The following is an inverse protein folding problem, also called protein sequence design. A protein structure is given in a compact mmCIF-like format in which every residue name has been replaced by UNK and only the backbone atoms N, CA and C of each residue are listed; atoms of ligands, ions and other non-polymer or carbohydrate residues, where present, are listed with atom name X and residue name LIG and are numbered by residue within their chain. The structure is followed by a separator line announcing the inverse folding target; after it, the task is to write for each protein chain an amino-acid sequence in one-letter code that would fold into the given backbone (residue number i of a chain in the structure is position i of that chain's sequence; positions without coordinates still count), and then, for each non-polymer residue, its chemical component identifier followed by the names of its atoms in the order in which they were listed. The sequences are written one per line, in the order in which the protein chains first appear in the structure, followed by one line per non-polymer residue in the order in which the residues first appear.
data_IF_489852101233
#
_entry.id   IF_489852101233
#
_cell.length_a   1.000
_cell.length_b   1.000
_cell.length_c   1.000
_cell.angle_alpha   90.00
_cell.angle_beta   90.00
_cell.angle_gamma   90.00
#
_symmetry.space_group_name_H-M   'P 1'
#
loop_
_entity.id
_entity.type
_entity.pdbx_description
1 polymer ?
#
# COMPACT_ATOMS: atom_id res chain seq x y z
N UNK A 1 6.64 -17.23 -15.27
CA UNK A 1 7.63 -17.83 -16.12
C UNK A 1 8.77 -16.92 -15.97
N UNK A 2 10.13 -18.03 -15.91
CA UNK A 2 11.31 -17.62 -15.43
C UNK A 2 11.72 -16.49 -16.30
N UNK A 3 12.56 -15.21 -15.87
CA UNK A 3 12.62 -14.23 -16.48
C UNK A 3 13.97 -14.44 -17.70
N UNK A 4 13.94 -13.86 -18.64
CA UNK A 4 14.45 -13.82 -19.65
C UNK A 4 16.21 -14.14 -18.83
N UNK A 5 17.50 -14.79 -20.06
CA UNK A 5 18.78 -14.52 -18.88
C UNK A 5 18.89 -13.20 -18.93
N UNK A 6 18.73 -12.54 -19.92
CA UNK A 6 19.57 -11.21 -19.99
C UNK A 6 18.92 -9.83 -18.70
N UNK A 7 17.71 -10.21 -18.82
CA UNK A 7 17.22 -9.58 -17.75
C UNK A 7 17.35 -9.79 -16.45
N UNK A 8 18.20 -11.34 -16.06
CA UNK A 8 18.23 -11.64 -14.30
C UNK A 8 19.60 -11.33 -14.33
N UNK A 9 20.87 -11.47 -15.85
CA UNK A 9 22.21 -10.84 -15.46
C UNK A 9 21.90 -9.01 -15.22
N UNK A 10 20.82 -8.58 -15.50
CA UNK A 10 21.12 -6.69 -15.35
C UNK A 10 20.63 -6.14 -13.98
N UNK A 11 19.82 -7.25 -13.63
CA UNK A 11 18.93 -7.66 -12.03
C UNK A 11 20.28 -7.66 -10.83
N UNK A 12 20.98 -8.84 -11.38
CA UNK A 12 22.23 -9.13 -10.76
C UNK A 12 23.54 -8.14 -10.69
N UNK A 13 23.31 -7.39 -11.97
CA UNK A 13 24.81 -6.46 -11.93
C UNK A 13 23.88 -5.19 -11.06
N UNK A 14 22.75 -5.11 -10.94
CA UNK A 14 22.41 -3.58 -10.38
C UNK A 14 22.40 -3.91 -8.73
N UNK A 15 22.07 -5.43 -8.31
CA UNK A 15 22.37 -5.51 -6.91
C UNK A 15 23.92 -5.67 -6.46
N UNK A 16 24.45 -6.04 -6.89
CA UNK A 16 25.82 -5.82 -6.82
C UNK A 16 26.17 -4.51 -7.03
N UNK A 17 26.15 -4.07 -7.91
CA UNK A 17 26.43 -2.19 -7.80
C UNK A 17 25.93 -1.50 -6.41
N UNK A 18 24.65 -2.21 -6.17
CA UNK A 18 23.96 -1.59 -5.03
C UNK A 18 25.56 -1.87 -3.63
N UNK A 19 25.06 -3.43 -3.27
CA UNK A 19 25.88 -3.91 -2.30
C UNK A 19 27.52 -3.37 -2.63
N UNK A 20 28.15 -2.92 -3.23
CA UNK A 20 29.38 -2.34 -3.44
C UNK A 20 29.80 -0.82 -3.47
N UNK A 21 28.38 -0.12 -3.79
CA UNK A 21 28.41 1.42 -3.27
C UNK A 21 27.92 1.95 -2.47
N UNK A 22 26.82 1.25 -1.85
CA UNK A 22 26.87 1.44 -1.07
C UNK A 22 27.32 0.48 0.81
N UNK A 23 28.30 0.42 0.41
CA UNK A 23 28.81 -0.50 1.50
C UNK A 23 28.28 -1.42 2.25
N UNK A 24 27.49 -1.99 1.73
CA UNK A 24 26.56 -3.18 2.28
C UNK A 24 27.36 -4.70 2.82
N UNK A 25 27.03 -5.01 3.58
CA UNK A 25 28.06 -6.05 4.31
C UNK A 25 27.23 -6.88 3.30
N UNK A 26 25.63 -7.29 3.30
CA UNK A 26 24.91 -7.97 2.69
C UNK A 26 23.64 -7.86 1.88
N UNK A 27 23.64 -7.49 0.93
CA UNK A 27 21.91 -7.45 0.56
C UNK A 27 21.34 -8.08 0.07
N UNK A 28 19.98 -8.94 -0.18
CA UNK A 28 19.36 -9.62 -0.90
C UNK A 28 17.76 -8.84 -1.57
N UNK A 29 17.42 -9.35 -2.60
CA UNK A 29 16.13 -9.04 -3.45
C UNK A 29 15.72 -9.79 -4.27
N UNK A 30 14.09 -9.89 -4.02
CA UNK A 30 13.12 -10.51 -4.69
C UNK A 30 12.19 -9.63 -5.81
N UNK A 31 11.66 -10.54 -6.66
CA UNK A 31 10.86 -9.68 -7.68
C UNK A 31 9.75 -10.68 -7.49
N UNK A 32 8.46 -10.00 -7.78
CA UNK A 32 7.21 -10.90 -7.62
C UNK A 32 6.67 -10.52 -8.73
N UNK A 33 6.20 -11.11 -9.60
CA UNK A 33 5.02 -10.94 -10.71
C UNK A 33 3.58 -12.35 -10.76
N UNK A 34 2.82 -11.57 -11.10
CA UNK A 34 1.84 -13.04 -11.43
C UNK A 34 1.52 -13.74 -9.95
N UNK A 35 1.77 -13.24 -8.92
CA UNK A 35 1.75 -14.27 -7.80
C UNK A 35 3.02 -14.53 -7.29
N UNK A 36 3.78 -14.62 -8.31
CA UNK A 36 5.02 -15.33 -7.85
C UNK A 36 6.71 -15.10 -7.78
N UNK A 37 7.16 -15.98 -6.88
CA UNK A 37 9.17 -15.00 -7.04
C UNK A 37 9.69 -15.59 -8.32
N UNK A 38 9.72 -14.32 -9.17
CA UNK A 38 10.17 -14.64 -10.79
C UNK A 38 11.48 -14.68 -10.72
N UNK A 39 12.40 -13.83 -10.11
CA UNK A 39 13.83 -13.80 -9.41
C UNK A 39 14.18 -13.39 -8.11
N UNK A 40 14.91 -14.20 -7.54
CA UNK A 40 15.74 -13.52 -5.86
C UNK A 40 17.65 -13.57 -6.37
N UNK A 41 17.68 -12.32 -5.91
CA UNK A 41 19.71 -12.48 -5.69
C UNK A 41 19.66 -12.14 -4.15
N UNK A 42 21.25 -12.42 -3.70
CA UNK A 42 21.76 -11.98 -2.58
C UNK A 42 23.24 -12.00 -3.16
N UNK A 43 23.83 -10.89 -2.90
CA UNK A 43 25.53 -10.18 -2.55
C UNK A 43 25.79 -9.67 -1.35
N UNK A 44 27.21 -10.23 -1.71
CA UNK A 44 27.92 -9.77 0.07
C UNK A 44 27.59 -11.46 0.72
N UNK A 45 28.43 -10.86 2.22
CA UNK A 45 28.53 -11.99 3.66
C UNK A 45 27.62 -11.38 4.38
N UNK A 46 27.57 -12.17 5.33
CA UNK A 46 26.54 -12.17 6.39
C UNK A 46 27.32 -10.96 7.43
N UNK A 47 28.84 -11.32 7.39
CA UNK A 47 29.65 -10.52 8.29
C UNK A 47 30.27 -8.96 7.16
N UNK A 48 29.87 -8.99 6.45
CA UNK A 48 30.88 -8.01 5.33
C UNK A 48 32.18 -8.46 5.80
N UNK A 49 32.54 -9.79 5.26
CA UNK A 49 33.81 -9.75 5.38
C UNK A 49 34.74 -10.52 4.26
N UNK A 50 35.56 -11.00 3.61
CA UNK A 50 36.07 -11.59 2.28
C UNK A 50 36.43 -13.03 3.30
N UNK A 51 36.03 -13.79 2.45
CA UNK A 51 35.66 -15.05 2.99
C UNK A 51 34.86 -15.93 4.12
N UNK A 52 33.75 -14.53 4.50
CA UNK A 52 32.93 -14.80 5.70
C UNK A 52 31.48 -15.99 4.62
N UNK A 53 30.37 -16.17 5.68
CA UNK A 53 28.91 -16.58 4.98
C UNK A 53 28.82 -16.07 3.98
N UNK A 54 28.29 -16.44 3.14
CA UNK A 54 27.63 -15.83 1.56
C UNK A 54 25.89 -15.25 2.07
N UNK A 55 25.93 -14.41 1.99
CA UNK A 55 24.07 -13.99 1.90
C UNK A 55 23.27 -15.20 0.88
N UNK A 56 22.22 -15.28 1.20
CA UNK A 56 21.01 -16.59 0.06
C UNK A 56 20.37 -15.84 -0.15
N UNK A 57 19.28 -15.91 -0.81
CA UNK A 57 17.75 -15.62 -1.02
C UNK A 57 17.09 -16.33 0.58
N UNK A 58 17.47 -17.09 0.76
CA UNK A 58 16.83 -17.74 1.97
C UNK A 58 17.69 -17.41 3.53
N UNK A 59 18.41 -16.52 3.36
CA UNK A 59 18.87 -15.88 4.75
C UNK A 59 17.74 -14.52 5.25
N UNK A 60 17.29 -14.89 6.39
CA UNK A 60 16.46 -13.98 7.32
C UNK A 60 17.16 -12.69 7.49
N UNK A 61 16.52 -11.42 7.35
CA UNK A 61 16.47 -10.31 7.36
C UNK A 61 15.47 -9.62 8.69
N UNK A 62 15.96 -8.73 9.50
CA UNK A 62 14.59 -8.25 10.48
C UNK A 62 14.33 -7.33 9.32
N UNK A 63 13.01 -6.88 9.30
CA UNK A 63 12.10 -6.42 8.39
C UNK A 63 11.59 -4.97 8.80
N UNK A 64 12.03 -4.93 10.27
CA UNK A 64 11.33 -3.95 10.69
C UNK A 64 9.97 -2.92 10.66
N UNK A 65 9.66 -1.62 10.08
CA UNK A 65 8.24 -1.10 10.05
C UNK A 65 7.56 -1.79 8.98
N UNK A 66 7.95 -2.80 8.34
CA UNK A 66 7.22 -3.54 7.68
C UNK A 66 6.17 -4.55 8.09
N UNK A 67 6.41 -4.41 9.31
CA UNK A 67 6.07 -5.75 10.25
C UNK A 67 4.62 -4.73 10.76
N UNK A 68 4.22 -3.07 10.65
CA UNK A 68 3.02 -2.87 10.88
C UNK A 68 1.80 -2.96 9.60
N UNK A 69 2.26 -3.74 8.41
CA UNK A 69 1.25 -4.35 7.41
C UNK A 69 0.32 -5.46 7.85
N UNK A 70 1.35 -6.35 8.55
CA UNK A 70 0.96 -7.31 9.31
C UNK A 70 0.32 -7.33 10.26
N UNK A 71 0.11 -6.29 11.16
CA UNK A 71 -0.83 -6.00 12.02
C UNK A 71 -2.15 -4.93 11.64
N UNK A 72 -1.52 -4.12 10.59
CA UNK A 72 -3.03 -3.14 10.40
C UNK A 72 -3.33 -4.42 9.18
N UNK A 73 -3.67 -5.39 8.89
CA UNK A 73 -4.20 -6.62 8.47
C UNK A 73 -4.92 -7.41 9.10
N UNK A 74 -4.43 -7.45 10.39
CA UNK A 74 -5.12 -8.72 11.14
C UNK A 74 -5.80 -7.24 11.94
N UNK A 75 -5.97 -6.06 12.50
CA UNK A 75 -6.88 -4.89 12.44
C UNK A 75 -8.30 -4.99 11.06
N UNK A 76 -7.74 -5.06 10.12
CA UNK A 76 -8.93 -4.50 9.18
C UNK A 76 -9.87 -6.39 8.99
N UNK A 77 -8.90 -7.39 9.61
CA UNK A 77 -9.84 -8.47 9.65
C UNK A 77 -10.53 -8.50 10.95
N UNK A 78 -10.50 -8.05 12.23
CA UNK A 78 -11.36 -7.79 12.79
C UNK A 78 -12.53 -6.81 12.63
N UNK A 79 -12.21 -6.16 12.12
CA UNK A 79 -13.18 -5.04 10.92
C UNK A 79 -14.22 -5.48 10.57
N UNK A 80 -13.69 -7.08 9.28
CA UNK A 80 -14.50 -7.60 8.44
C UNK A 80 -15.58 -8.20 9.26
N UNK A 81 -14.98 -9.14 9.94
CA UNK A 81 -15.43 -9.44 11.52
C UNK A 81 -16.64 -8.93 12.19
N UNK A 82 -16.38 -7.73 12.10
CA UNK A 82 -17.64 -7.46 13.17
C UNK A 82 -17.63 -6.97 14.26
N UNK A 83 -16.19 -6.95 15.02
CA UNK A 83 -15.49 -6.94 16.59
C UNK A 83 -15.01 -5.85 16.60
N UNK A 84 -14.72 -4.89 15.71
CA UNK A 84 -14.77 -3.27 15.94
C UNK A 84 -14.81 -2.32 14.36
N UNK A 85 -15.59 -0.82 14.51
CA UNK A 85 -15.51 -0.06 13.54
C UNK A 85 -13.85 0.80 13.88
N UNK A 86 -13.86 1.25 12.44
CA UNK A 86 -12.75 1.78 11.94
C UNK A 86 -12.82 3.33 13.28
N UNK A 87 -13.99 4.03 13.27
CA UNK A 87 -14.18 5.51 13.80
C UNK A 87 -14.32 4.65 15.20
N UNK A 88 -14.05 3.52 15.86
CA UNK A 88 -14.39 3.14 17.44
C UNK A 88 -12.93 4.09 17.70
N UNK A 89 -12.95 4.20 18.56
CA UNK A 89 -12.07 5.10 20.26
C UNK A 89 -11.18 4.19 20.07
N UNK A 90 -10.14 3.88 20.63
CA UNK A 90 -9.08 2.68 21.24
C UNK A 90 -9.17 2.75 22.52
N UNK A 91 -9.63 3.94 23.55
CA UNK A 91 -10.48 3.57 24.68
C UNK A 91 -11.98 2.50 25.23
N UNK A 92 -12.45 2.53 23.70
CA UNK A 92 -13.24 1.19 23.57
C UNK A 92 -13.42 0.03 24.05
N UNK A 93 -11.79 -0.32 23.45
CA UNK A 93 -11.40 -1.47 23.15
C UNK A 93 -10.26 -1.79 24.31
N UNK A 94 -9.25 -0.31 24.75
CA UNK A 94 -8.69 -0.76 25.34
C UNK A 94 -8.78 -0.02 27.09
N UNK A 95 -9.69 -0.07 27.74
CA UNK A 95 -10.52 0.70 28.74
C UNK A 95 -9.34 1.69 29.43
N UNK A 96 -7.84 0.47 30.00
CA UNK A 96 -6.86 1.57 30.64
C UNK A 96 -6.13 2.50 29.75
N UNK A 97 -6.71 2.78 28.70
CA UNK A 97 -6.25 3.86 27.70
C UNK A 97 -7.09 5.40 27.93
N UNK A 98 -8.28 5.28 28.90
CA UNK A 98 -9.32 6.34 28.80
C UNK A 98 -8.37 7.53 29.79
N UNK A 99 -7.41 7.09 30.59
CA UNK A 99 -7.00 7.91 31.16
C UNK A 99 -5.47 8.63 30.65
N UNK A 100 -5.36 8.10 28.77
CA UNK A 100 -4.08 9.03 28.49
C UNK A 100 -4.92 9.74 27.37
N UNK A 101 -3.51 10.52 27.11
CA UNK A 101 -3.85 11.65 25.73
C UNK A 101 -4.59 11.28 24.52
N UNK A 102 -4.38 10.04 24.43
CA UNK A 102 -4.37 9.36 23.43
C UNK A 102 -5.78 8.48 23.20
N UNK A 103 -6.31 7.86 24.23
CA UNK A 103 -7.50 6.90 24.42
C UNK A 103 -8.83 7.63 23.49
N UNK A 104 -8.54 8.87 22.85
CA UNK A 104 -9.55 8.86 22.04
C UNK A 104 -9.64 8.92 21.09
N UNK A 105 -8.44 8.74 20.58
CA UNK A 105 -7.99 8.69 18.91
C UNK A 105 -8.83 7.65 18.17
N UNK A 106 -8.93 7.42 16.66
CA UNK A 106 -9.85 6.23 15.96
C UNK A 106 -9.10 5.38 15.91
N UNK A 107 -9.50 4.06 15.70
CA UNK A 107 -8.32 3.07 14.89
C UNK A 107 -8.50 3.28 13.79
N UNK A 108 -8.89 3.62 12.78
CA UNK A 108 -8.34 4.61 11.73
C UNK A 108 -6.87 5.13 11.14
N UNK A 109 -7.50 6.23 12.76
CA UNK A 109 -6.32 7.38 12.40
C UNK A 109 -4.60 7.11 13.27
N UNK A 110 -4.76 5.32 13.82
CA UNK A 110 -3.59 4.77 14.50
C UNK A 110 -3.31 4.38 13.02
N UNK A 111 -4.22 3.39 12.14
CA UNK A 111 -3.87 2.76 10.89
C UNK A 111 -3.12 3.68 9.72
N UNK A 112 -3.70 4.63 10.05
CA UNK A 112 -2.96 5.94 9.34
C UNK A 112 -2.05 6.94 9.60
N UNK A 113 -1.76 6.58 10.53
CA UNK A 113 -0.59 7.71 11.45
C UNK A 113 -1.58 9.11 10.96
N UNK A 114 -2.55 9.26 11.62
CA UNK A 114 -2.93 10.35 11.61
C UNK A 114 -3.33 10.57 12.71
N UNK A 115 -3.56 9.76 13.66
CA UNK A 115 -3.74 10.50 15.40
C UNK A 115 -3.03 11.25 15.23
N UNK A 116 -1.97 11.93 15.23
CA UNK A 116 -1.02 12.55 15.85
C UNK A 116 -0.41 12.40 16.97
N UNK A 117 -0.51 10.71 17.36
CA UNK A 117 0.66 10.58 18.66
C UNK A 117 1.74 10.36 18.23
N UNK A 118 2.94 10.72 19.30
CA UNK A 118 4.35 11.20 19.49
C UNK A 118 5.09 9.73 18.15
N UNK A 119 5.87 10.03 17.60
CA UNK A 119 6.34 8.86 16.46
C UNK A 119 6.86 7.68 17.64
N UNK A 120 8.09 8.05 18.92
CA UNK A 120 8.41 7.06 19.70
C UNK A 120 8.30 7.13 21.26
N UNK A 121 8.28 6.59 21.79
CA UNK A 121 8.39 5.83 22.85
C UNK A 121 9.19 7.36 23.94
N UNK A 122 8.38 7.86 25.07
CA UNK A 122 8.80 7.98 26.12
C UNK A 122 9.71 7.75 26.69
N UNK A 123 11.45 7.65 26.90
CA UNK A 123 12.10 6.43 27.53
C UNK A 123 13.44 6.65 27.05
N UNK A 124 14.00 5.10 27.19
CA UNK A 124 15.30 4.74 26.59
C UNK A 124 15.34 4.50 24.95
N UNK A 125 15.86 4.25 24.56
CA UNK A 125 15.74 4.37 22.66
C UNK A 125 15.54 2.61 22.63
N UNK A 126 14.05 2.39 22.15
CA UNK A 126 13.39 1.11 22.22
C UNK A 126 13.82 0.56 20.93
N UNK A 127 14.21 0.69 19.99
CA UNK A 127 15.35 0.05 18.75
C UNK A 127 16.63 -0.30 19.38
N UNK A 128 16.94 -0.36 20.62
CA UNK A 128 18.50 -0.81 20.86
C UNK A 128 18.52 -1.03 22.23
N UNK A 129 17.36 -1.03 22.66
CA UNK A 129 16.76 -1.43 24.28
C UNK A 129 15.36 -2.44 24.55
N UNK A 130 16.00 -3.61 25.40
CA UNK A 130 14.82 -4.23 25.86
C UNK A 130 13.33 -3.79 25.88
N UNK A 131 12.85 -4.40 25.74
CA UNK A 131 10.79 -3.56 25.42
C UNK A 131 10.29 -3.97 26.98
N UNK A 132 9.98 -3.00 27.15
CA UNK A 132 8.77 -3.42 28.54
C UNK A 132 7.17 -3.67 28.16
N UNK A 133 6.26 -3.94 29.59
CA UNK A 133 5.13 -4.93 29.10
C UNK A 133 4.32 -3.23 28.73
N UNK A 134 3.28 -3.80 27.84
CA UNK A 134 1.75 -2.82 27.58
C UNK A 134 1.56 -1.58 28.98
N UNK A 135 1.43 -1.84 29.92
CA UNK A 135 1.62 -1.32 30.87
C UNK A 135 2.77 -0.15 31.54
N UNK A 136 4.06 -0.42 30.91
CA UNK A 136 5.40 0.24 31.14
C UNK A 136 4.93 1.36 29.78
N UNK A 137 4.83 1.02 28.78
CA UNK A 137 4.39 2.07 27.90
C UNK A 137 3.24 3.16 28.26
N UNK A 138 1.98 2.64 28.56
CA UNK A 138 1.29 3.51 29.15
C UNK A 138 1.60 4.40 30.31
N UNK A 139 2.32 3.88 31.12
CA UNK A 139 3.14 4.46 32.34
C UNK A 139 4.26 5.98 31.48
N UNK A 140 4.86 5.53 30.66
CA UNK A 140 5.76 6.15 29.93
C UNK A 140 4.92 7.55 29.49
N UNK A 141 3.52 7.62 29.72
CA UNK A 141 2.07 8.81 29.55
C UNK A 141 2.76 9.40 27.68
N UNK A 142 2.15 8.61 26.86
CA UNK A 142 2.77 9.27 25.40
C UNK A 142 1.36 10.11 25.02
N UNK A 143 1.72 11.10 24.50
CA UNK A 143 1.50 12.20 24.22
C UNK A 143 1.25 12.86 22.63
N UNK A 144 -0.26 13.23 22.44
CA UNK A 144 -0.47 13.79 21.32
C UNK A 144 0.14 14.86 21.27
N UNK A 145 1.14 14.76 19.43
CA UNK A 145 2.13 16.00 19.33
C UNK A 145 0.71 17.29 18.05
N UNK A 146 0.01 16.37 17.51
CA UNK A 146 -1.50 17.07 16.57
C UNK A 146 -2.39 17.01 17.13
N UNK A 147 -3.42 17.78 16.50
CA UNK A 147 -5.17 17.05 16.55
C UNK A 147 -5.38 15.61 15.81
N UNK A 148 -5.69 14.91 16.63
CA UNK A 148 -6.30 13.83 15.43
C UNK A 148 -6.93 14.15 14.25
N UNK A 149 -6.47 13.61 13.30
CA UNK A 149 -6.76 13.61 11.61
C UNK A 149 -6.09 15.37 11.27
N UNK A 150 -5.51 15.53 11.60
CA UNK A 150 -4.93 16.74 11.29
C UNK A 150 -4.19 17.01 9.97
N UNK A 151 -3.12 16.02 10.39
CA UNK A 151 -1.57 15.36 9.42
C UNK A 151 -1.13 14.66 9.49
N UNK A 152 -0.41 13.89 8.73
CA UNK A 152 0.30 12.77 8.67
C UNK A 152 1.51 13.01 9.41
N UNK A 153 1.34 12.16 10.38
CA UNK A 153 2.80 11.89 11.77
C UNK A 153 3.14 10.75 11.72
N UNK A 154 4.08 10.02 11.52
CA UNK A 154 4.38 8.45 11.49
C UNK A 154 4.57 8.02 13.27
N UNK A 155 4.07 7.12 13.60
CA UNK A 155 4.09 7.07 14.83
C UNK A 155 4.02 4.95 15.35
N UNK A 156 5.58 4.73 15.78
CA UNK A 156 5.61 3.44 16.44
C UNK A 156 5.05 3.23 17.30
N UNK A 157 5.00 4.53 18.43
CA UNK A 157 3.58 4.03 19.60
C UNK A 157 2.15 3.69 18.72
N UNK A 158 1.25 4.56 17.94
CA UNK A 158 0.34 3.74 17.00
C UNK A 158 0.31 2.82 17.39
N UNK A 159 1.36 2.05 16.63
CA UNK A 159 1.26 0.73 16.21
C UNK A 159 1.33 -0.33 17.28
N UNK A 160 2.47 0.18 18.41
CA UNK A 160 2.34 -0.56 19.87
C UNK A 160 1.18 -0.82 20.28
N UNK A 161 -0.22 0.38 20.05
CA UNK A 161 -1.43 0.38 20.52
C UNK A 161 -2.22 -0.47 19.68
N UNK A 162 -1.95 -0.99 18.41
CA UNK A 162 -2.54 -1.79 17.75
C UNK A 162 -2.76 -2.89 17.81
N UNK A 163 -1.45 -3.28 18.07
CA UNK A 163 -0.76 -4.61 18.55
C UNK A 163 -1.46 -5.31 19.76
N UNK A 164 -1.62 -4.39 20.92
CA UNK A 164 -2.64 -4.69 21.95
C UNK A 164 -3.92 -4.78 21.70
N UNK A 165 -4.48 -4.06 20.83
CA UNK A 165 -5.50 -4.05 20.47
C UNK A 165 -6.09 -5.14 19.60
N UNK A 166 -5.09 -6.05 19.10
CA UNK A 166 -5.10 -7.05 18.17
C UNK A 166 -4.79 -8.29 19.55
N UNK A 167 -4.05 -8.12 20.12
CA UNK A 167 -4.02 -9.14 21.42
C UNK A 167 -5.12 -9.18 22.34
N UNK A 168 -5.99 -8.26 22.50
CA UNK A 168 -6.87 -8.36 23.13
C UNK A 168 -8.47 -8.63 22.73
N UNK A 169 -8.84 -8.73 21.33
CA UNK A 169 -9.81 -8.92 20.32
C UNK A 169 -9.69 -10.11 19.79
N UNK A 170 -8.75 -10.46 19.75
CA UNK A 170 -8.44 -12.27 20.04
C UNK A 170 -7.88 -13.02 21.26
N UNK A 171 -7.36 -12.42 21.63
CA UNK A 171 -7.07 -12.66 23.26
C UNK A 171 -6.08 -13.82 23.00
N UNK A 172 -5.07 -13.90 22.58
CA UNK A 172 -3.66 -14.22 21.91
C UNK A 172 -2.71 -13.01 22.13
N UNK A 173 -1.50 -13.33 22.02
CA UNK A 173 -0.82 -12.49 21.81
C UNK A 173 -0.90 -11.80 20.05
N UNK A 174 -0.44 -10.63 20.05
CA UNK A 174 -0.55 -10.02 18.45
C UNK A 174 0.74 -10.84 17.33
N UNK A 175 1.32 -11.56 18.10
CA UNK A 175 2.39 -12.48 16.91
C UNK A 175 1.84 -13.70 16.52
N UNK A 176 1.04 -14.37 17.97
CA UNK A 176 0.43 -15.32 17.91
C UNK A 176 -0.38 -15.38 16.95
N UNK A 177 -1.82 -14.26 16.56
CA UNK A 177 -2.33 -13.88 15.89
C UNK A 177 -1.89 -14.09 14.55
N UNK A 178 -1.16 -13.30 14.13
CA UNK A 178 -0.80 -12.66 13.27
C UNK A 178 -0.24 -13.95 12.23
N UNK A 179 0.68 -14.74 13.21
CA UNK A 179 1.48 -16.48 12.74
C UNK A 179 0.09 -17.42 12.21
N UNK A 180 -0.76 -17.13 13.11
CA UNK A 180 -1.69 -18.21 12.78
C UNK A 180 -3.01 -18.08 11.83
N UNK A 181 -3.08 -16.12 11.63
CA UNK A 181 -3.94 -16.38 11.16
C UNK A 181 -3.54 -15.23 9.52
N UNK A 182 -1.89 -15.38 9.36
CA UNK A 182 -1.90 -14.91 8.11
C UNK A 182 -0.41 -15.59 7.88
N UNK A 183 0.93 -15.57 8.75
CA UNK A 183 1.48 -16.42 8.37
C UNK A 183 1.54 -17.69 7.90
N UNK A 184 0.71 -18.60 8.73
CA UNK A 184 0.88 -19.77 8.42
C UNK A 184 -0.07 -20.20 7.21
N UNK A 185 -1.19 -19.39 7.08
CA UNK A 185 -2.09 -19.69 5.80
C UNK A 185 -1.38 -18.98 4.46
N UNK A 186 -0.88 -18.22 4.34
CA UNK A 186 0.42 -17.94 3.78
C UNK A 186 1.55 -19.09 3.28
N UNK A 187 1.89 -19.94 4.29
CA UNK A 187 2.66 -20.66 4.11
C UNK A 187 4.38 -19.89 4.61
N UNK A 188 3.99 -18.69 5.11
CA UNK A 188 5.68 -17.97 5.39
C UNK A 188 6.16 -17.88 6.45
N UNK A 189 6.23 -19.21 6.25
CA UNK A 189 6.73 -19.96 7.52
C UNK A 189 8.40 -19.66 8.55
N UNK A 190 8.95 -18.56 7.37
CA UNK A 190 10.40 -18.30 8.03
C UNK A 190 10.07 -16.81 8.39
N UNK A 191 9.16 -16.33 8.60
CA UNK A 191 8.40 -14.68 9.05
C UNK A 191 8.31 -14.93 10.33
N UNK A 192 8.95 -14.42 11.32
CA UNK A 192 9.77 -14.76 12.66
C UNK A 192 9.18 -14.04 13.61
N UNK A 193 9.01 -13.41 14.81
CA UNK A 193 9.80 -12.28 16.04
C UNK A 193 11.20 -12.51 16.23
N UNK A 194 11.99 -13.20 16.04
CA UNK A 194 12.98 -13.27 16.28
C UNK A 194 13.92 -14.06 15.47
N UNK A 195 15.50 -14.11 15.33
CA UNK A 195 15.87 -14.79 14.17
C UNK A 195 15.94 -16.15 13.91
N UNK A 196 15.93 -17.22 13.01
CA UNK A 196 16.47 -18.09 13.04
C UNK A 196 17.14 -18.26 11.68
N UNK A 197 18.09 -19.43 12.26
CA UNK A 197 19.24 -19.42 10.79
C UNK A 197 18.92 -19.75 9.73
N UNK A 198 19.42 -19.87 8.53
CA UNK A 198 20.20 -19.08 8.25
C UNK A 198 19.42 -17.18 8.56
N UNK A 199 20.14 -16.58 9.34
CA UNK A 199 19.86 -15.00 9.64
C UNK A 199 21.08 -14.08 9.64
N UNK A 200 20.46 -12.93 8.61
CA UNK A 200 21.98 -11.73 8.96
C UNK A 200 22.24 -10.96 10.01
N UNK A 201 23.26 -11.12 10.84
CA UNK A 201 23.55 -10.12 12.07
C UNK A 201 23.42 -8.72 11.59
N UNK A 202 22.95 -7.72 12.55
CA UNK A 202 22.81 -6.75 11.98
C UNK A 202 24.00 -5.82 12.27
N UNK A 203 24.52 -4.89 11.71
CA UNK A 203 26.01 -4.00 11.57
C UNK A 203 25.49 -2.37 11.37
N UNK A 204 25.81 -1.73 12.23
CA UNK A 204 26.15 -0.81 11.89
C UNK A 204 27.79 -0.65 10.85
N UNK A 205 27.94 0.11 9.69
CA UNK A 205 28.95 0.47 8.94
C UNK A 205 29.50 2.02 9.43
N UNK A 206 30.64 1.54 9.61
CA UNK A 206 31.46 3.27 9.85
C UNK A 206 31.19 3.91 8.49
N UNK A 207 31.04 5.36 8.78
CA UNK A 207 30.76 6.32 7.53
C UNK A 207 31.74 6.55 6.95
N UNK A 208 33.18 6.47 7.56
CA UNK A 208 34.82 6.88 6.96
C UNK A 208 35.48 6.20 6.81
N UNK A 209 35.33 4.92 6.90
CA UNK A 209 36.04 3.96 7.16
C UNK A 209 35.38 2.07 6.79
N UNK A 210 36.23 1.34 6.56
CA UNK A 210 35.55 0.12 6.32
C UNK A 210 35.84 -0.94 7.65
N UNK A 211 34.75 -0.46 8.58
CA UNK A 211 34.93 -0.66 9.60
C UNK A 211 33.51 -1.52 9.76
N UNK A 212 32.80 -2.41 10.91
CA UNK A 212 31.45 -2.71 11.01
C UNK A 212 31.58 -3.15 12.58
N UNK A 213 30.25 -2.51 12.92
CA UNK A 213 29.96 -2.62 14.75
C UNK A 213 28.92 -3.48 14.51
N UNK A 214 28.88 -4.49 15.37
CA UNK A 214 27.40 -5.26 16.01
C UNK A 214 26.38 -4.25 16.29
N UNK A 215 25.36 -4.54 16.10
CA UNK A 215 23.81 -3.71 16.64
C UNK A 215 23.41 -4.97 17.04
N UNK A 216 23.35 -4.80 18.15
CA UNK A 216 22.25 -5.82 19.22
C UNK A 216 21.19 -6.34 18.90
N UNK A 217 20.73 -7.56 19.03
CA UNK A 217 19.36 -8.00 18.52
C UNK A 217 18.50 -7.82 20.27
N UNK A 218 17.38 -7.66 20.33
CA UNK A 218 16.47 -7.56 21.86
C UNK A 218 14.83 -7.37 21.17
N UNK A 219 14.70 -8.33 22.19
CA UNK A 219 12.95 -7.99 22.32
C UNK A 219 13.05 -6.39 22.74
N UNK A 220 11.53 -6.45 21.05
CA UNK A 220 10.78 -4.62 21.35
C UNK A 220 9.65 -5.05 22.26
N UNK A 221 8.88 -6.32 22.84
CA UNK A 221 7.88 -6.63 23.81
C UNK A 221 6.67 -6.03 23.30
N UNK A 222 6.14 -4.53 24.13
CA UNK A 222 5.38 -3.79 23.31
C UNK A 222 5.27 -3.17 22.16
N UNK A 223 6.51 -2.77 21.78
CA UNK A 223 6.80 -2.22 20.52
C UNK A 223 6.90 -3.14 19.73
N UNK A 224 6.81 -4.61 19.51
CA UNK A 224 7.27 -5.30 18.72
C UNK A 224 6.31 -5.48 17.33
N UNK A 225 5.00 -4.85 17.65
CA UNK A 225 4.28 -4.64 16.30
C UNK A 225 4.49 -3.94 15.56
N UNK A 226 5.43 -2.58 16.03
CA UNK A 226 6.47 -1.59 15.32
C UNK A 226 6.90 -2.15 14.22
N UNK A 227 8.21 -3.04 14.51
CA UNK A 227 8.78 -3.43 13.58
C UNK A 227 9.85 -4.70 14.30
N UNK A 228 9.09 -5.39 15.13
CA UNK A 228 9.96 -6.70 15.17
C UNK A 228 10.34 -7.87 14.49
N UNK A 229 9.26 -8.29 13.29
CA UNK A 229 9.57 -9.16 12.18
C UNK A 229 10.63 -9.52 11.60
N UNK A 230 11.01 -10.43 11.24
CA UNK A 230 12.30 -11.34 10.67
C UNK A 230 11.62 -11.86 8.94
N UNK A 231 12.35 -11.95 7.93
CA UNK A 231 11.94 -12.79 7.01
C UNK A 231 12.41 -13.06 6.00
N UNK A 232 12.49 -14.23 4.92
CA UNK A 232 13.33 -13.78 3.67
C UNK A 232 12.54 -13.33 2.25
N UNK A 233 13.49 -13.42 1.66
CA UNK A 233 12.66 -13.05 0.24
C UNK A 233 11.46 -13.80 -0.28
N UNK A 234 11.91 -14.64 -0.35
CA UNK A 234 10.76 -16.33 -0.20
C UNK A 234 9.30 -15.88 0.51
N UNK A 235 9.77 -15.88 1.83
CA UNK A 235 8.37 -15.44 2.60
C UNK A 235 7.40 -13.99 1.80
N UNK A 236 8.52 -12.93 1.87
CA UNK A 236 8.11 -11.76 1.71
C UNK A 236 7.40 -11.40 0.50
N UNK A 237 7.98 -11.96 -0.31
CA UNK A 237 7.30 -12.23 -1.49
C UNK A 237 5.99 -12.69 -1.72
N UNK A 238 5.95 -13.17 -1.14
CA UNK A 238 4.50 -14.00 -0.83
C UNK A 238 3.28 -12.78 -0.27
N UNK A 239 4.04 -12.05 0.93
CA UNK A 239 3.43 -10.99 1.32
C UNK A 239 3.31 -9.62 0.57
N UNK A 240 4.09 -9.94 -1.21
CA UNK A 240 4.55 -8.88 -1.77
C UNK A 240 2.63 -9.36 -3.44
N UNK A 241 2.64 -10.62 -2.98
CA UNK A 241 1.34 -10.85 -3.37
C UNK A 241 0.62 -10.77 -2.94
N UNK A 242 0.23 -11.01 -1.95
CA UNK A 242 -0.82 -10.55 -0.78
C UNK A 242 -1.16 -9.36 -1.14
N UNK A 243 -0.72 -8.65 -1.41
CA UNK A 243 -0.72 -6.92 -1.63
C UNK A 243 -0.98 -6.57 -3.26
N UNK A 244 -0.62 -7.57 -3.55
CA UNK A 244 -0.76 -7.23 -5.51
C UNK A 244 -2.35 -8.22 -5.51
N UNK A 245 -2.85 -8.41 -4.53
CA UNK A 245 -4.44 -8.68 -4.50
C UNK A 245 -4.40 -10.10 -4.22
N UNK A 246 -3.51 -11.30 -4.37
CA UNK A 246 -3.47 -12.71 -4.41
C UNK A 246 -3.56 -13.17 -2.66
N UNK A 247 -4.86 -12.67 -1.90
CA UNK A 247 -5.20 -12.49 -0.68
C UNK A 247 -5.31 -13.97 0.17
N UNK A 248 -5.26 -15.33 -0.56
CA UNK A 248 -6.01 -16.51 -0.22
C UNK A 248 -7.19 -16.30 0.04
N UNK A 249 -7.87 -15.31 0.19
CA UNK A 249 -9.33 -14.97 0.81
C UNK A 249 -9.05 -14.53 2.63
N UNK A 250 -8.11 -14.73 2.83
CA UNK A 250 -7.61 -14.08 4.19
C UNK A 250 -8.57 -12.25 4.30
N UNK A 251 -8.38 -12.28 3.42
CA UNK A 251 -8.85 -10.69 3.09
C UNK A 251 -9.76 -10.45 1.80
N UNK A 252 -10.55 -9.17 2.07
CA UNK A 252 -11.38 -9.36 1.08
C UNK A 252 -10.35 -8.07 -0.42
N UNK A 253 -10.81 -7.94 -1.72
CA UNK A 253 -9.91 -7.39 -2.26
C UNK A 253 -10.56 -5.58 -2.15
N UNK A 254 -11.73 -5.97 -2.07
CA UNK A 254 -12.11 -4.72 -1.72
C UNK A 254 -12.03 -4.07 -0.17
N UNK A 255 -11.26 -4.58 0.63
CA UNK A 255 -10.51 -4.54 1.90
C UNK A 255 -9.18 -3.97 1.82
N UNK A 256 -8.64 -4.28 1.25
CA UNK A 256 -7.20 -4.18 0.37
C UNK A 256 -7.23 -2.92 -0.15
N UNK A 257 -8.20 -2.66 -0.91
CA UNK A 257 -8.05 -1.59 -1.97
C UNK A 257 -8.21 -0.34 -1.15
N UNK A 258 -9.26 -0.46 0.04
CA UNK A 258 -9.59 0.49 0.94
C UNK A 258 -7.96 0.81 1.49
N UNK A 259 -7.34 -0.18 2.13
CA UNK A 259 -6.37 0.01 2.74
C UNK A 259 -4.82 0.75 1.96
N UNK A 260 -5.02 0.19 0.99
CA UNK A 260 -4.13 1.33 -0.26
C UNK A 260 -4.58 2.44 -0.68
N UNK A 261 -5.89 2.96 -0.26
CA UNK A 261 -6.31 4.66 -0.34
C UNK A 261 -5.46 5.70 0.33
N UNK A 262 -5.04 6.66 -0.64
CA UNK A 262 -4.39 7.68 -0.13
C UNK A 262 -5.16 8.35 1.30
N UNK A 263 -4.77 8.03 2.57
CA UNK A 263 -5.65 8.68 3.52
C UNK A 263 -5.13 10.37 4.24
N UNK A 264 -3.66 9.89 4.61
CA UNK A 264 -2.51 11.10 5.24
C UNK A 264 -0.94 11.14 4.02
N UNK A 265 -1.50 12.56 3.84
CA UNK A 265 -0.23 12.50 2.66
C UNK A 265 0.77 12.94 3.79
N UNK A 266 2.09 12.29 2.68
CA UNK A 266 3.12 13.07 3.32
C UNK A 266 3.70 14.65 2.93
N UNK A 267 2.77 15.34 3.32
CA UNK A 267 3.32 17.08 3.36
C UNK A 267 4.69 17.11 3.82
N UNK A 268 5.58 17.52 2.68
CA UNK A 268 6.93 18.10 2.72
C UNK A 268 7.06 19.65 1.84
N UNK A 269 7.35 20.74 3.16
CA UNK A 269 7.00 21.96 1.95
C UNK A 269 8.01 22.01 0.71
N UNK A 270 7.76 22.42 0.01
CA UNK A 270 7.96 22.38 -1.32
C UNK A 270 8.46 21.32 -2.18
N UNK A 271 8.01 20.01 -2.08
CA UNK A 271 7.61 18.87 -2.62
C UNK A 271 6.38 18.90 -3.19
N UNK A 272 6.38 17.85 -4.37
CA UNK A 272 5.14 17.30 -4.78
C UNK A 272 4.44 16.47 -4.09
N UNK A 273 2.90 16.45 -3.83
CA UNK A 273 2.67 15.23 -2.96
C UNK A 273 2.80 13.81 -3.71
N UNK A 274 4.12 13.03 -3.28
CA UNK A 274 4.21 11.41 -4.32
C UNK A 274 4.16 10.23 -3.21
N UNK A 275 3.52 11.19 -2.18
CA UNK A 275 3.70 10.05 -0.87
C UNK A 275 2.53 10.09 0.17
N UNK A 276 1.72 8.96 0.35
CA UNK A 276 0.59 8.91 1.87
C UNK A 276 0.83 7.41 2.68
N UNK A 277 0.09 7.51 3.62
CA UNK A 277 -0.33 6.15 4.16
C UNK A 277 -1.86 6.08 3.75
N UNK A 278 -1.76 4.97 3.47
CA UNK A 278 -3.17 4.03 3.97
C UNK A 278 -3.66 3.54 4.92
N UNK A 279 -4.44 2.81 5.15
CA UNK A 279 -5.17 1.88 6.71
C UNK A 279 -3.66 0.60 6.54
N UNK A 280 -2.12 0.88 6.91
CA UNK A 280 -1.34 -0.03 6.93
C UNK A 280 -0.46 0.27 6.32
N UNK A 281 -0.54 1.16 4.87
CA UNK A 281 0.39 0.86 3.93
C UNK A 281 0.62 2.17 3.75
N UNK A 282 2.00 2.32 3.25
CA UNK A 282 2.43 3.61 2.04
C UNK A 282 1.89 3.59 0.67
N UNK A 283 1.74 4.12 0.38
CA UNK A 283 0.88 4.98 -0.63
C UNK A 283 1.99 5.53 -1.87
N UNK A 284 2.20 4.96 -3.08
CA UNK A 284 2.92 6.19 -4.01
C UNK A 284 2.23 6.68 -5.15
N UNK A 285 2.24 8.04 -5.28
CA UNK A 285 2.04 8.17 -6.77
C UNK A 285 3.08 8.73 -7.46
N UNK A 286 3.92 8.16 -8.72
CA UNK A 286 4.83 8.50 -8.91
C UNK A 286 4.47 8.73 -10.79
N UNK A 287 4.45 10.02 -11.35
CA UNK A 287 3.95 10.28 -12.61
C UNK A 287 2.67 9.63 -13.17
N UNK A 288 1.91 9.42 -12.07
CA UNK A 288 0.47 9.01 -12.31
C UNK A 288 0.65 7.78 -11.95
N UNK A 289 1.48 6.69 -11.42
CA UNK A 289 1.29 5.49 -11.40
C UNK A 289 1.46 5.20 -10.06
N UNK A 290 -0.01 4.43 -9.48
CA UNK A 290 -0.04 4.19 -7.92
C UNK A 290 0.89 2.62 -7.55
N UNK A 291 2.03 3.01 -6.43
CA UNK A 291 2.40 2.18 -5.82
C UNK A 291 1.81 1.96 -4.42
N UNK A 292 1.81 0.46 -3.38
CA UNK A 292 1.66 0.38 -2.04
C UNK A 292 2.72 -0.45 -1.56
N UNK A 293 2.91 -0.37 -0.44
CA UNK A 293 3.63 -1.17 0.34
C UNK A 293 4.42 -0.58 1.71
N UNK A 294 5.91 -1.01 2.26
CA UNK A 294 6.17 -0.01 3.20
C UNK A 294 7.72 0.04 3.51
N UNK A 295 8.44 0.70 3.84
CA UNK A 295 9.95 0.51 4.15
C UNK A 295 10.16 0.21 5.34
N UNK A 296 11.42 -0.24 5.59
CA UNK A 296 11.52 -1.32 6.82
C UNK A 296 13.34 -0.32 7.38
N UNK A 297 13.14 -0.19 8.68
CA UNK A 297 14.61 0.51 9.59
C UNK A 297 14.32 -0.02 10.60
N UNK A 298 15.79 -0.95 11.14
CA UNK A 298 15.92 -1.10 12.42
C UNK A 298 17.39 -0.87 12.42
N UNK A 299 17.94 -0.52 13.86
CA UNK A 299 19.45 -0.99 13.62
C UNK A 299 20.32 -2.31 13.19
N UNK A 300 21.13 -1.95 12.41
CA UNK A 300 21.45 -2.72 11.58
C UNK A 300 20.90 -3.44 10.55
N UNK A 301 19.79 -3.16 9.76
CA UNK A 301 18.79 -3.70 8.68
C UNK A 301 17.83 -2.60 7.78
N UNK A 302 17.99 -2.84 6.76
CA UNK A 302 17.30 -2.11 6.11
C UNK A 302 16.33 -3.21 5.00
N UNK A 303 14.93 -2.75 5.48
CA UNK A 303 14.40 -3.39 4.50
C UNK A 303 13.18 -2.37 3.43
N UNK A 304 12.62 -2.95 2.39
CA UNK A 304 11.74 -2.46 1.56
C UNK A 304 10.48 -3.62 0.88
N UNK A 305 9.62 -3.27 0.51
CA UNK A 305 8.76 -4.12 0.18
C UNK A 305 7.82 -2.76 -0.82
N UNK A 306 7.47 -2.66 -2.33
CA UNK A 306 6.71 -2.00 -3.35
C UNK A 306 5.89 -2.99 -4.10
N UNK A 307 5.03 -2.95 -4.42
CA UNK A 307 3.68 -3.32 -5.25
C UNK A 307 3.37 -2.23 -6.17
N UNK A 308 3.63 -2.34 -7.80
CA UNK A 308 2.65 -1.88 -8.49
C UNK A 308 1.42 -2.45 -8.72
N UNK A 309 0.21 -1.46 -8.23
CA UNK A 309 -1.24 -1.50 -8.24
C UNK A 309 -1.69 -1.62 -9.28
N UNK A 310 -0.77 -1.51 -10.36
CA UNK A 310 -1.43 -1.65 -11.52
C UNK A 310 -1.24 -3.03 -12.37
N UNK A 311 -0.43 -3.30 -12.43
CA UNK A 311 0.93 -4.77 -12.86
C UNK A 311 0.53 -6.18 -11.59
N UNK A 312 0.30 -5.12 -10.49
CA UNK A 312 0.86 -6.32 -9.41
C UNK A 312 1.94 -7.22 -9.14
N UNK A 313 3.01 -6.08 -9.85
CA UNK A 313 4.73 -6.88 -9.74
C UNK A 313 5.04 -5.71 -8.37
N UNK A 314 6.08 -6.86 -7.70
CA UNK A 314 6.43 -6.60 -6.64
C UNK A 314 8.05 -6.77 -6.11
N UNK A 315 7.96 -6.23 -5.44
CA UNK A 315 9.95 -5.94 -5.11
C UNK A 315 10.17 -6.38 -3.63
N UNK A 316 10.93 -7.05 -3.43
CA UNK A 316 11.49 -7.18 -1.53
C UNK A 316 12.56 -7.13 -1.67
N UNK A 317 13.41 -6.19 -0.72
CA UNK A 317 14.93 -5.21 -0.58
C UNK A 317 15.34 -5.87 0.70
N UNK A 318 16.40 -6.05 0.91
CA UNK A 318 16.58 -6.21 2.40
C UNK A 318 18.31 -6.16 2.43
N UNK A 319 18.89 -5.26 3.32
CA UNK A 319 20.21 -5.27 3.85
C UNK A 319 20.32 -5.09 5.05
N UNK A 320 21.85 -6.26 6.13
CA UNK A 320 22.13 -6.30 6.88
C UNK A 320 22.85 -4.75 7.92
N UNK A 321 22.79 -3.80 7.40
CA UNK A 321 23.45 -2.08 7.21
C UNK A 321 22.43 -1.17 8.09
N UNK A 322 22.75 -0.59 8.81
CA UNK A 322 21.83 0.63 9.43
C UNK A 322 21.10 2.10 8.98
N UNK A 323 22.49 1.79 7.70
CA UNK A 323 22.09 3.17 6.54
C UNK A 323 22.96 2.40 5.16
N UNK A 324 22.50 3.21 4.47
CA UNK A 324 23.07 3.35 3.12
C UNK A 324 22.53 2.41 1.72
N UNK A 325 21.43 1.93 1.85
CA UNK A 325 20.65 1.72 1.25
C UNK A 325 19.95 1.89 0.40
N UNK A 326 20.11 2.34 -1.17
CA UNK A 326 19.20 3.69 -2.17
C UNK A 326 17.85 2.91 -2.63
N UNK A 327 17.75 3.57 -3.54
CA UNK A 327 16.13 3.05 -4.01
C UNK A 327 16.48 1.86 -4.97
N UNK A 328 17.19 1.38 -4.76
CA UNK A 328 17.23 -0.65 -4.86
C UNK A 328 15.88 -1.09 -5.99
N UNK A 329 14.80 -0.69 -4.79
CA UNK A 329 13.51 -1.75 -5.03
C UNK A 329 12.66 -0.63 -6.31
N UNK A 330 13.09 0.59 -6.23
CA UNK A 330 12.77 1.43 -7.71
C UNK A 330 13.20 0.74 -8.88
N UNK A 331 14.80 0.76 -8.81
CA UNK A 331 15.34 0.19 -9.84
C UNK A 331 15.39 -1.10 -10.59
N UNK A 332 14.86 -1.97 -9.25
CA UNK A 332 14.60 -3.52 -9.93
C UNK A 332 13.04 -3.56 -10.79
N UNK A 333 12.54 -2.61 -10.22
CA UNK A 333 10.71 -2.93 -10.98
C UNK A 333 10.65 -2.27 -12.29
N UNK A 334 11.95 -0.75 -12.09
CA UNK A 334 11.95 -0.04 -13.72
C UNK A 334 12.38 -1.04 -14.61
N UNK A 335 13.74 -1.62 -13.65
CA UNK A 335 14.00 -3.14 -14.88
C UNK A 335 13.68 -3.91 -15.41
N UNK A 336 12.75 -4.75 -14.49
CA UNK A 336 11.69 -5.67 -14.73
C UNK A 336 10.90 -5.32 -16.10
N UNK A 337 10.18 -3.93 -15.96
CA UNK A 337 9.35 -3.15 -16.94
C UNK A 337 9.64 -3.23 -18.04
N UNK A 338 11.20 -2.65 -17.94
CA UNK A 338 11.71 -2.15 -19.40
C UNK A 338 11.77 -3.66 -19.82
N UNK A 339 12.43 -4.45 -19.67
CA UNK A 339 13.12 -6.16 -20.16
C UNK A 339 12.07 -6.98 -20.11
N UNK A 340 10.86 -7.04 -19.59
CA UNK A 340 9.81 -8.37 -19.28
C UNK A 340 8.93 -7.01 -19.61
N UNK A 341 8.00 -6.31 -20.30
CA UNK A 341 6.74 -5.82 -20.11
C UNK A 341 5.73 -6.40 -20.54
N UNK A 342 5.10 -6.10 -19.68
CA UNK A 342 3.85 -6.77 -19.82
C UNK A 342 2.69 -6.62 -21.10
N UNK A 343 2.78 -8.17 -22.04
CA UNK A 343 2.08 -7.85 -23.01
C UNK A 343 0.81 -7.04 -23.29
N UNK A 344 0.25 -6.68 -24.34
CA UNK A 344 -0.63 -6.13 -24.41
C UNK A 344 -2.02 -6.83 -24.57
N UNK A 345 -2.58 -6.65 -23.75
CA UNK A 345 -4.36 -7.86 -24.46
C UNK A 345 -4.81 -7.63 -25.59
N UNK A 346 -4.90 -8.27 -26.80
CA UNK A 346 -5.26 -8.59 -27.66
C UNK A 346 -6.70 -7.87 -28.28
N UNK A 347 -6.55 -7.14 -28.57
CA UNK A 347 -8.12 -6.55 -29.28
C UNK A 347 -8.81 -7.87 -29.65
N UNK A 348 -9.96 -7.84 -29.35
CA UNK A 348 -11.35 -8.55 -30.01
C UNK A 348 -12.34 -8.05 -30.13
N UNK A 349 -13.06 -8.32 -31.14
CA UNK A 349 -14.52 -7.91 -31.52
C UNK A 349 -15.67 -8.41 -30.85
N UNK A 350 -16.02 -8.27 -29.87
CA UNK A 350 -17.74 -8.10 -29.06
C UNK A 350 -18.79 -8.09 -29.26
N UNK A 351 -19.25 -8.69 -30.20
CA UNK A 351 -20.71 -8.51 -30.44
C UNK A 351 -22.15 -8.11 -29.51
N UNK A 352 -21.44 -9.18 -28.22
CA UNK A 352 -22.61 -8.96 -27.26
C UNK A 352 -22.84 -7.17 -26.77
N UNK A 353 -21.33 -6.15 -26.75
CA UNK A 353 -21.39 -4.74 -26.90
C UNK A 353 -22.70 -3.87 -27.76
N UNK A 354 -23.34 -4.59 -28.88
CA UNK A 354 -24.46 -4.05 -29.70
C UNK A 354 -25.55 -3.29 -28.74
N UNK A 355 -25.92 -3.92 -27.40
CA UNK A 355 -26.97 -3.01 -26.90
C UNK A 355 -26.32 -2.27 -25.76
N UNK A 356 -25.08 -1.96 -26.08
CA UNK A 356 -24.34 -0.19 -25.14
C UNK A 356 -24.25 0.91 -26.34
N UNK A 357 -24.88 -0.30 -27.99
CA UNK A 357 -24.31 0.99 -28.69
C UNK A 357 -25.31 2.52 -28.17
N UNK A 358 -26.03 2.19 -27.98
CA UNK A 358 -27.31 3.97 -27.47
C UNK A 358 -26.61 4.33 -26.92
N UNK A 359 -25.34 4.14 -25.71
CA UNK A 359 -24.89 5.16 -25.30
C UNK A 359 -23.98 5.92 -25.56
N UNK A 360 -23.30 5.03 -26.38
CA UNK A 360 -21.85 4.94 -26.79
C UNK A 360 -21.99 6.49 -27.65
N UNK A 361 -20.79 7.24 -28.23
CA UNK A 361 -20.78 8.44 -28.84
C UNK A 361 -20.71 9.77 -28.23
N UNK A 362 -20.78 11.05 -28.69
CA UNK A 362 -20.76 12.51 -28.04
C UNK A 362 -21.91 12.67 -27.08
N UNK A 363 -21.70 13.47 -26.19
CA UNK A 363 -22.44 14.05 -24.99
C UNK A 363 -21.99 15.15 -24.69
N UNK A 364 -22.98 16.39 -24.06
CA UNK A 364 -22.65 18.04 -24.36
C UNK A 364 -23.19 18.11 -22.68
N UNK A 365 -22.38 18.23 -21.78
CA UNK A 365 -22.64 19.36 -20.84
C UNK A 365 -22.81 20.96 -21.06
N UNK A 366 -23.59 21.52 -20.87
CA UNK A 366 -23.61 22.57 -21.75
C UNK A 366 -23.28 22.69 -23.27
N UNK A 367 -22.12 23.72 -23.44
CA UNK A 367 -21.61 23.30 -24.74
C UNK A 367 -20.46 22.66 -24.65
N UNK A 368 -19.45 21.78 -23.69
CA UNK A 368 -18.83 21.26 -23.60
C UNK A 368 -18.67 19.66 -24.23
N UNK A 369 -17.96 19.05 -24.95
CA UNK A 369 -18.15 17.96 -25.69
C UNK A 369 -17.21 16.86 -24.56
N UNK A 370 -17.86 15.73 -24.74
CA UNK A 370 -17.69 14.62 -24.44
C UNK A 370 -17.58 13.11 -24.67
N UNK A 371 -16.84 12.70 -25.47
CA UNK A 371 -17.08 11.05 -25.81
C UNK A 371 -17.38 10.15 -25.24
N UNK A 372 -18.29 9.57 -25.09
CA UNK A 372 -18.80 8.18 -24.60
C UNK A 372 -18.07 7.06 -25.04
N UNK A 373 -17.52 5.85 -24.91
CA UNK A 373 -16.87 5.00 -25.25
C UNK A 373 -16.82 3.75 -24.50
N UNK A 374 -17.70 2.52 -24.99
CA UNK A 374 -17.46 1.25 -24.12
C UNK A 374 -16.01 0.40 -24.20
N UNK A 375 -15.50 0.10 -23.49
CA UNK A 375 -14.10 -0.54 -23.38
C UNK A 375 -14.26 -2.13 -23.62
N UNK A 376 -13.83 -3.07 -23.82
CA UNK A 376 -14.17 -4.60 -23.75
C UNK A 376 -14.19 -4.93 -22.45
N UNK A 377 -13.74 -4.78 -21.42
CA UNK A 377 -14.45 -5.16 -19.87
C UNK A 377 -15.69 -4.74 -19.58
N UNK A 378 -16.73 -4.04 -20.54
CA UNK A 378 -17.70 -3.16 -20.11
C UNK A 378 -17.95 -1.58 -19.50
N UNK A 379 -16.71 -1.42 -19.10
CA UNK A 379 -16.48 -0.20 -18.47
C UNK A 379 -16.81 1.21 -18.90
N UNK A 380 -17.32 1.79 -18.97
CA UNK A 380 -17.97 3.13 -19.89
C UNK A 380 -16.99 4.35 -19.49
N UNK A 381 -16.56 4.59 -20.55
CA UNK A 381 -15.40 5.84 -20.28
C UNK A 381 -15.90 7.12 -20.79
N UNK A 382 -15.66 7.74 -20.42
CA UNK A 382 -16.47 9.00 -20.91
C UNK A 382 -15.49 10.18 -21.02
N UNK A 383 -15.50 10.81 -21.65
CA UNK A 383 -14.37 12.01 -22.12
C UNK A 383 -12.77 11.49 -21.80
N UNK A 384 -11.63 11.54 -21.31
CA UNK A 384 -10.34 11.30 -20.70
C UNK A 384 -10.23 11.41 -19.45
N UNK A 385 -10.29 10.41 -18.48
CA UNK A 385 -10.15 10.06 -17.56
C UNK A 385 -8.99 10.52 -16.71
N UNK A 386 -9.86 11.69 -15.52
CA UNK A 386 -8.52 12.58 -14.57
C UNK A 386 -8.46 13.31 -15.58
N UNK A 387 -9.10 14.19 -16.36
CA UNK A 387 -8.89 15.33 -17.12
C UNK A 387 -10.28 15.64 -16.83
N UNK A 388 -10.05 17.23 -16.51
CA UNK A 388 -11.79 17.67 -16.73
C UNK A 388 -12.65 17.27 -15.92
N UNK A 389 -13.63 16.77 -16.57
CA UNK A 389 -15.16 15.61 -16.20
C UNK A 389 -15.05 14.33 -16.81
N UNK A 390 -13.78 13.48 -17.07
CA UNK A 390 -13.82 12.60 -17.91
C UNK A 390 -13.53 11.78 -16.59
N UNK A 391 -14.31 10.58 -17.20
CA UNK A 391 -13.81 9.10 -15.81
C UNK A 391 -14.77 7.73 -16.52
N UNK A 392 -14.32 6.57 -15.82
CA UNK A 392 -14.61 5.56 -16.08
C UNK A 392 -15.49 5.34 -15.36
N UNK A 393 -16.67 4.11 -15.75
CA UNK A 393 -17.86 3.67 -14.94
C UNK A 393 -18.26 2.35 -15.37
N UNK A 394 -17.86 1.70 -14.08
CA UNK A 394 -18.91 0.09 -13.98
C UNK A 394 -20.08 -0.03 -13.80
N UNK A 395 -20.80 -1.12 -14.48
CA UNK A 395 -22.40 -1.37 -14.61
C UNK A 395 -22.31 -1.71 -12.93
N UNK A 396 -23.84 -1.63 -12.55
CA UNK A 396 -24.17 -1.94 -11.24
C UNK A 396 -25.50 -2.02 -11.22
N UNK A 397 -26.73 -2.77 -10.65
CA UNK A 397 -27.67 -3.06 -11.29
C UNK A 397 -28.36 -2.47 -12.83
N UNK A 398 -29.08 -1.83 -12.61
CA UNK A 398 -29.33 -0.96 -13.73
C UNK A 398 -28.92 0.58 -14.31
N UNK A 399 -27.90 0.31 -13.46
CA UNK A 399 -26.88 1.83 -13.74
C UNK A 399 -25.40 1.81 -13.86
N UNK A 400 -24.60 2.36 -13.19
CA UNK A 400 -23.14 2.24 -13.39
C UNK A 400 -22.61 3.66 -12.01
N UNK A 401 -21.74 3.09 -11.80
CA UNK A 401 -21.09 4.14 -10.21
C UNK A 401 -19.83 4.07 -10.98
N UNK A 402 -19.05 5.84 -10.76
CA UNK A 402 -18.00 6.27 -11.33
C UNK A 402 -16.70 5.95 -10.71
N UNK A 403 -15.43 5.21 -11.01
CA UNK A 403 -14.19 4.84 -10.55
C UNK A 403 -12.89 5.76 -10.49
N UNK A 404 -13.33 6.85 -10.77
CA UNK A 404 -12.06 8.00 -10.59
C UNK A 404 -12.65 9.26 -11.13
N UNK A 405 -11.83 10.11 -10.22
CA UNK A 405 -11.77 11.75 -10.58
C UNK A 405 -12.99 12.34 -9.68
N UNK A 406 -13.46 12.90 -10.19
CA UNK A 406 -14.94 13.96 -9.25
C UNK A 406 -16.04 12.96 -9.09
N UNK A 407 -15.78 12.19 -10.07
CA UNK A 407 -17.43 10.76 -10.06
C UNK A 407 -17.18 9.46 -9.26
N UNK A 408 -16.04 9.53 -8.83
CA UNK A 408 -15.56 8.42 -8.08
C UNK A 408 -16.98 8.06 -7.02
N UNK A 409 -17.35 6.46 -7.19
CA UNK A 409 -18.55 6.66 -6.13
C UNK A 409 -19.77 7.42 -6.59
N UNK A 410 -19.93 8.09 -7.60
CA UNK A 410 -21.18 8.58 -8.16
C UNK A 410 -21.94 8.02 -9.12
N UNK A 411 -23.73 8.11 -9.24
CA UNK A 411 -24.20 7.03 -9.93
C UNK A 411 -23.95 7.39 -11.54
N UNK A 412 -24.10 6.79 -12.45
CA UNK A 412 -24.28 7.49 -13.48
C UNK A 412 -25.97 6.66 -13.94
N UNK A 413 -27.07 7.57 -14.23
CA UNK A 413 -27.80 7.22 -14.60
C UNK A 413 -28.14 7.01 -16.12
N UNK A 414 -28.82 6.21 -17.06
CA UNK A 414 -28.66 6.32 -18.57
C UNK A 414 -30.77 6.75 -18.40
N UNK A 415 -31.08 7.53 -18.71
CA UNK A 415 -32.82 8.42 -18.48
C UNK A 415 -33.00 8.53 -19.96
N UNK A 416 -34.14 7.57 -20.16
CA UNK A 416 -34.71 7.68 -21.10
C UNK A 416 -36.10 8.36 -21.38
N UNK A 417 -36.46 9.03 -22.38
CA UNK A 417 -37.41 9.93 -23.19
C UNK A 417 -38.71 9.02 -23.47
N UNK A 418 -39.61 10.09 -23.77
CA UNK A 418 -41.12 8.48 -24.53
C UNK A 418 -41.22 7.86 -25.06
N UNK A 419 -40.35 8.00 -25.73
CA UNK A 419 -39.79 6.85 -26.99
C UNK A 419 -39.15 6.05 -26.93
N UNK A 420 -38.53 5.82 -25.40
CA UNK A 420 -37.51 4.86 -24.98
C UNK A 420 -36.26 5.09 -25.47
N UNK A 421 -35.61 5.96 -25.84
CA UNK A 421 -34.72 6.61 -26.39
C UNK A 421 -33.80 6.73 -25.11
N UNK A 422 -32.50 7.28 -24.79
CA UNK A 422 -31.50 7.39 -23.95
C UNK A 422 -31.69 8.83 -24.25
N UNK A 423 -31.96 9.72 -23.81
CA UNK A 423 -32.24 11.18 -23.98
C UNK A 423 -30.99 12.24 -23.56
N UNK A 424 -30.96 12.05 -22.03
CA UNK A 424 -29.35 12.32 -21.38
C UNK A 424 -29.35 11.58 -20.10
N UNK A 425 -28.03 11.99 -19.46
CA UNK A 425 -27.17 10.85 -19.28
C UNK A 425 -26.66 11.81 -18.11
N UNK A 426 -27.51 11.37 -16.31
CA UNK A 426 -27.34 12.23 -15.59
C UNK A 426 -26.46 11.77 -14.21
N UNK A 427 -25.65 12.26 -14.36
CA UNK A 427 -24.14 12.42 -13.53
C UNK A 427 -24.39 12.87 -11.88
N UNK A 428 -25.20 12.42 -11.39
CA UNK A 428 -25.35 13.73 -10.01
C UNK A 428 -26.10 14.56 -10.30
N UNK A 429 -25.08 16.25 -10.53
CA UNK A 429 -26.22 17.13 -10.58
C UNK A 429 -25.94 17.37 -12.37
N UNK A 430 -24.71 17.04 -12.78
CA UNK A 430 -24.33 16.87 -14.34
C UNK A 430 -24.95 16.39 -15.28
N UNK A 431 -26.11 17.09 -16.16
CA UNK A 431 -27.04 16.24 -17.13
C UNK A 431 -26.23 16.57 -18.86
N UNK A 432 -25.77 15.38 -18.84
CA UNK A 432 -25.27 15.11 -20.76
C UNK A 432 -26.39 14.62 -21.79
N UNK A 433 -26.40 15.83 -22.31
CA UNK A 433 -27.53 15.43 -23.72
C UNK A 433 -26.70 15.23 -25.00
N UNK A 434 -27.31 15.02 -25.87
CA UNK A 434 -27.16 14.12 -27.37
C UNK A 434 -26.54 15.77 -27.96
N UNK A 435 -27.10 16.31 -27.89
CA UNK A 435 -26.95 18.28 -28.50
C UNK A 435 -26.60 19.18 -27.40
N UNK A 436 -26.20 20.20 -27.72
CA UNK A 436 -26.10 21.83 -26.58
C UNK A 436 -27.04 22.14 -26.21
N UNK A 437 -27.27 21.58 -25.43
CA UNK A 437 -28.55 23.05 -24.56
C UNK A 437 -29.48 22.16 -25.33
N UNK A 438 -29.84 21.09 -25.76
CA UNK A 438 -30.63 20.42 -26.17
C UNK A 438 -32.64 20.81 -25.79
N UNK A 439 -33.16 21.72 -26.51
CA UNK A 439 -34.29 21.92 -26.48
C UNK A 439 -35.05 21.00 -25.96
N UNK A 440 -35.50 20.05 -26.28
CA UNK A 440 -36.24 18.83 -25.53
C UNK A 440 -35.93 18.38 -24.46
N UNK A 441 -34.83 18.68 -23.72
CA UNK A 441 -34.16 18.48 -22.47
C UNK A 441 -35.35 18.73 -21.14
N UNK A 442 -35.19 18.37 -20.41
CA UNK A 442 -36.06 19.24 -18.97
C UNK A 442 -34.82 20.01 -18.25
N UNK A 443 -33.88 20.49 -19.36
CA UNK A 443 -32.42 21.19 -18.92
C UNK A 443 -33.29 22.94 -19.13
N UNK A 444 -33.42 23.87 -18.11
CA UNK A 444 -33.76 25.41 -18.00
C UNK A 444 -32.58 25.83 -18.77
N UNK A 445 -32.41 25.79 -20.39
CA UNK A 445 -31.19 26.57 -20.89
C UNK A 445 -32.58 27.24 -22.09
N UNK A 446 -32.83 28.45 -21.99
CA UNK A 446 -34.00 28.90 -22.83
C UNK A 446 -32.99 29.56 -23.98
N UNK A 447 -32.20 28.38 -24.16
CA UNK A 447 -31.17 28.84 -25.76
C UNK A 447 -31.99 29.32 -26.94
N UNK A 448 -31.96 30.67 -26.94
CA UNK A 448 -32.33 30.92 -28.15
C UNK A 448 -31.86 31.46 -29.21
N UNK A 449 -31.69 31.18 -30.28
CA UNK A 449 -30.65 31.50 -31.62
C UNK A 449 -30.21 32.50 -31.41
N UNK A 450 -30.96 33.72 -31.00
CA UNK A 450 -30.27 35.11 -30.88
C UNK A 450 -29.29 35.40 -29.35
N UNK A 451 -29.14 34.78 -28.87
CA UNK A 451 -28.46 34.97 -27.58
C UNK A 451 -26.94 34.41 -27.94
N UNK A 452 -26.47 33.70 -29.15
CA UNK A 452 -25.11 33.34 -29.58
C UNK A 452 -24.97 34.73 -29.94
N UNK A 453 -23.38 35.76 -29.41
CA UNK A 453 -22.87 36.91 -30.01
C UNK A 453 -21.30 36.32 -30.43
#
# INVERSE_FOLDING_TARGET
MPLQPTTAAALELRLAQEQSSSRLPSVAAGLVRGGELVWSGAVGTLSGRTGGEAATAGTQYRIGSITKTFVAVEVMRLRDAGALDLSDRLDQHLPETAASDFGHVTVAQLLSHSSGLQAETSGPWWERTQGGEWSDLLASRPQLRFRPGARFHYSNVGYAALGELVARLRGVSWDEAVRTQLLEPLGMTRTTTRPQAPSAPGWGVHPLADLVHVEPEHDAVSMAPAGQLWSTAEDLSRWAAFLAGETAGLLSTETLDEMCLPIAVNDTPGAAWTGAHGLGFQVWNVDGRRFAGHGGSMPGFLAGLRVDLETGDGVVVFANATSGLGPLHVDLLQLLAEHEPHPPTPWTADADQVDGLELVGDWYWGTTAYTLRLASDGVLVLGEPGLHRGSRFRPVGDGWVGLDGYHEGEPLVAVRDADGRVGHLDLGSFRFSRTPYDPASDVPGDVHPDRWH
#
